data_IF_290404396836
#
_entry.id   IF_290404396836
#
_cell.length_a   1.000
_cell.length_b   1.000
_cell.length_c   1.000
_cell.angle_alpha   90.00
_cell.angle_beta   90.00
_cell.angle_gamma   90.00
#
_symmetry.space_group_name_H-M   'P 1'
#
loop_
_entity.id
_entity.type
_entity.pdbx_description
1 polymer ?
#
# COMPACT_ATOMS: atom_id res chain seq x y z
N UNK A 1 2.80 -11.49 -12.21
CA UNK A 1 2.28 -9.98 -11.94
C UNK A 1 4.01 -9.34 -11.80
N UNK A 2 4.46 -8.42 -12.71
CA UNK A 2 5.76 -7.78 -12.55
C UNK A 2 5.26 -6.41 -11.75
N UNK A 3 5.72 -5.98 -10.49
CA UNK A 3 5.63 -5.24 -9.86
C UNK A 3 6.94 -3.94 -10.17
N UNK A 4 7.13 -4.33 -11.05
CA UNK A 4 8.39 -3.36 -11.40
C UNK A 4 7.84 -2.79 -12.62
N UNK A 5 6.61 -2.90 -12.87
CA UNK A 5 5.87 -1.90 -14.08
C UNK A 5 4.79 -1.40 -13.73
N UNK A 6 5.13 -0.11 -13.70
CA UNK A 6 3.32 0.57 -13.39
C UNK A 6 2.36 -0.02 -13.99
N UNK A 7 1.94 -0.45 -13.49
CA UNK A 7 0.32 -0.99 -13.75
C UNK A 7 -1.14 -0.85 -12.99
N UNK A 8 -2.66 -0.52 -13.38
CA UNK A 8 -3.16 -0.31 -12.32
C UNK A 8 -3.55 -1.77 -11.31
N UNK A 9 -3.47 -2.61 -12.11
CA UNK A 9 -3.75 -3.91 -11.57
C UNK A 9 -2.63 -4.52 -10.24
N UNK A 10 -1.14 -3.88 -10.72
CA UNK A 10 -0.23 -3.96 -9.55
C UNK A 10 -0.91 -3.01 -8.69
N UNK A 11 -0.89 -2.00 -8.77
CA UNK A 11 -1.67 -1.11 -7.88
C UNK A 11 -2.82 -1.72 -6.64
N UNK A 12 -3.68 -2.06 -7.13
CA UNK A 12 -4.51 -2.67 -6.83
C UNK A 12 -4.20 -4.14 -6.08
N UNK A 13 -2.99 -4.96 -6.73
CA UNK A 13 -2.78 -5.80 -5.78
C UNK A 13 -2.02 -5.63 -4.84
N UNK A 14 -1.38 -4.65 -4.92
CA UNK A 14 -0.23 -3.64 -3.68
C UNK A 14 -0.96 -3.77 -2.43
N UNK A 15 -2.34 -3.27 -2.63
CA UNK A 15 -3.26 -2.55 -1.87
C UNK A 15 -3.87 -3.57 -0.67
N UNK A 16 -4.10 -4.56 -1.89
CA UNK A 16 -4.85 -5.54 -1.14
C UNK A 16 -4.26 -6.69 -0.25
N UNK A 17 -2.89 -6.81 -0.59
CA UNK A 17 -1.83 -7.41 0.32
C UNK A 17 -1.73 -6.49 1.30
N UNK A 18 -1.31 -5.15 1.07
CA UNK A 18 -1.21 -4.17 2.48
C UNK A 18 -2.49 -4.31 3.54
N UNK A 19 -3.81 -4.52 3.17
CA UNK A 19 -5.08 -4.33 3.69
C UNK A 19 -4.79 -5.63 4.70
N UNK A 20 -4.96 -6.87 3.90
CA UNK A 20 -4.90 -7.77 4.33
C UNK A 20 -3.63 -8.21 6.02
N UNK A 21 -2.48 -8.25 5.51
CA UNK A 21 -1.27 -7.92 6.14
C UNK A 21 -1.76 -7.33 7.45
N UNK A 22 -2.14 -5.83 6.67
CA UNK A 22 -2.34 -4.83 8.37
C UNK A 22 -3.97 -5.27 9.11
N UNK A 23 -4.83 -6.39 8.43
CA UNK A 23 -6.05 -6.60 8.64
C UNK A 23 -7.20 -5.25 8.58
N UNK A 24 -6.95 -4.01 7.77
CA UNK A 24 -7.14 -3.20 8.05
C UNK A 24 -8.46 -2.76 6.91
N UNK A 25 -10.06 -2.85 7.31
CA UNK A 25 -11.09 -2.83 6.17
C UNK A 25 -11.31 -2.13 5.34
N UNK A 26 -10.92 -0.84 6.49
CA UNK A 26 -11.38 0.95 5.78
C UNK A 26 -10.84 1.66 5.28
N UNK A 27 -9.64 1.04 4.18
CA UNK A 27 -9.02 2.04 3.46
C UNK A 27 -9.74 1.81 2.29
N UNK A 28 -10.26 3.24 2.25
CA UNK A 28 -11.36 3.76 1.52
C UNK A 28 -10.70 3.28 0.14
N UNK A 29 -11.89 3.64 -0.80
CA UNK A 29 -11.55 2.88 -2.38
C UNK A 29 -10.19 3.97 -2.94
N UNK A 30 -9.22 3.64 -2.76
CA UNK A 30 -8.13 4.36 -3.31
C UNK A 30 -8.39 3.98 -5.04
N UNK A 31 -8.33 5.11 -5.71
CA UNK A 31 -8.28 4.95 -7.46
C UNK A 31 -7.17 4.65 -7.88
N UNK A 32 -6.54 3.67 -8.68
CA UNK A 32 -5.64 3.66 -9.49
C UNK A 32 -5.33 4.35 -10.38
N UNK A 33 -6.23 4.79 -11.40
CA UNK A 33 -6.15 6.97 -11.83
C UNK A 33 -5.86 7.41 -11.50
N UNK A 34 -5.14 7.82 -9.81
CA UNK A 34 -4.80 8.79 -9.55
C UNK A 34 -2.97 8.38 -9.25
N UNK A 35 -2.69 7.25 -8.87
CA UNK A 35 -1.35 7.02 -9.26
C UNK A 35 -0.59 7.83 -10.57
N UNK A 36 0.61 8.08 -9.87
CA UNK A 36 1.53 8.76 -11.05
C UNK A 36 2.53 8.06 -10.78
N UNK A 37 4.05 8.15 -11.50
CA UNK A 37 4.98 7.21 -10.87
C UNK A 37 5.40 7.43 -9.23
N UNK A 38 5.83 8.50 -9.08
CA UNK A 38 6.13 8.95 -7.69
C UNK A 38 5.18 8.27 -6.70
N UNK A 39 4.10 8.02 -6.64
CA UNK A 39 2.81 7.23 -6.10
C UNK A 39 3.57 6.07 -5.70
N UNK A 40 3.72 5.17 -6.98
CA UNK A 40 3.72 3.52 -7.63
C UNK A 40 5.21 3.30 -6.73
N UNK A 41 6.31 3.92 -7.02
CA UNK A 41 7.31 3.70 -6.31
C UNK A 41 7.31 3.59 -4.85
N UNK A 42 6.22 4.88 -3.84
CA UNK A 42 6.08 4.96 -2.91
C UNK A 42 5.45 3.76 -2.25
N UNK A 43 4.48 3.93 -2.41
CA UNK A 43 3.53 2.01 -2.90
C UNK A 43 4.47 0.78 -2.55
N UNK A 44 5.32 0.73 -3.44
CA UNK A 44 5.85 -0.77 -4.14
C UNK A 44 6.95 -0.05 -2.68
N UNK A 45 7.66 0.58 -2.14
CA UNK A 45 8.20 0.57 -1.43
C UNK A 45 7.59 0.14 0.11
N UNK A 46 6.30 0.94 0.62
CA UNK A 46 5.89 0.33 1.76
C UNK A 46 5.35 -1.01 1.13
N UNK A 47 4.82 -1.64 0.42
CA UNK A 47 4.56 -2.78 0.00
C UNK A 47 5.84 -3.79 0.33
N UNK A 48 7.19 -3.65 0.11
CA UNK A 48 8.36 -4.45 0.11
C UNK A 48 8.69 -4.68 1.45
N UNK A 49 8.26 -2.80 1.88
CA UNK A 49 8.84 -3.21 3.41
C UNK A 49 7.86 -3.92 4.49
N UNK A 50 6.24 -3.92 4.12
CA UNK A 50 5.31 -4.44 4.99
C UNK A 50 5.39 -5.81 4.87
N UNK A 51 5.76 -6.60 3.46
CA UNK A 51 5.70 -7.68 3.28
C UNK A 51 6.99 -8.84 3.64
N UNK A 52 8.23 -8.03 4.04
CA UNK A 52 9.35 -8.66 4.78
C UNK A 52 9.22 -8.81 6.00
N UNK A 53 8.02 -8.48 6.48
CA UNK A 53 7.83 -8.00 8.14
C UNK A 53 6.67 -9.53 8.63
N UNK A 54 7.26 -10.21 9.53
CA UNK A 54 6.54 -11.56 10.02
C UNK A 54 4.48 -10.71 10.93
N UNK A 55 5.13 -9.98 11.46
CA UNK A 55 4.27 -9.24 12.37
C UNK A 55 4.72 -7.94 12.79
N UNK A 56 3.31 -7.04 13.02
CA UNK A 56 3.41 -5.37 13.80
C UNK A 56 3.31 -5.21 14.83
N UNK A 57 3.83 -4.81 16.05
CA UNK A 57 3.15 -3.97 16.64
C UNK A 57 2.05 -2.94 16.80
N UNK A 58 0.64 -3.04 17.89
CA UNK A 58 -0.05 -2.49 17.22
C UNK A 58 0.21 -0.86 16.26
N UNK A 59 1.06 -0.34 17.52
CA UNK A 59 1.49 1.12 17.33
C UNK A 59 1.83 1.16 15.78
N UNK A 60 2.62 0.29 15.20
CA UNK A 60 3.34 0.32 13.85
C UNK A 60 2.09 0.43 13.05
N UNK A 61 1.37 -0.89 13.58
CA UNK A 61 -0.21 -0.96 12.34
C UNK A 61 -0.37 0.22 12.22
N UNK A 62 -0.48 0.91 12.95
CA UNK A 62 -1.33 2.36 12.98
C UNK A 62 -0.71 3.30 12.09
N UNK A 63 1.02 3.74 12.82
CA UNK A 63 1.49 4.15 11.81
C UNK A 63 1.76 3.72 9.90
N UNK A 64 1.50 2.75 9.73
CA UNK A 64 1.72 2.08 8.47
C UNK A 64 0.53 2.17 7.75
N UNK A 65 -0.48 2.39 8.63
CA UNK A 65 -2.40 2.67 8.02
C UNK A 65 -2.36 4.06 7.74
N UNK A 66 -1.74 5.19 8.37
CA UNK A 66 -1.64 6.62 8.29
C UNK A 66 -1.21 6.94 6.96
N UNK A 67 0.23 6.16 6.87
CA UNK A 67 1.14 6.39 5.56
C UNK A 67 0.45 6.03 4.38
N UNK A 68 0.10 4.74 4.54
CA UNK A 68 -1.04 4.41 3.22
C UNK A 68 -2.19 5.34 3.07
N UNK A 69 -3.08 5.70 4.10
CA UNK A 69 -3.64 6.88 3.91
C UNK A 69 -3.09 8.17 3.47
N UNK A 70 -2.40 8.79 3.72
CA UNK A 70 -1.63 10.12 3.02
C UNK A 70 -1.10 9.81 1.86
N UNK A 71 -1.02 8.35 1.17
CA UNK A 71 -0.27 8.36 -0.07
C UNK A 71 -1.80 8.59 -1.12
N UNK A 72 -2.82 9.10 -0.28
CA UNK A 72 -4.17 8.99 -1.17
C UNK A 72 -4.30 10.48 -0.93
N UNK A 73 -3.98 11.39 -0.04
CA UNK A 73 -3.88 13.07 -0.09
C UNK A 73 -3.00 14.06 -1.12
N UNK A 74 -2.09 13.45 -1.49
CA UNK A 74 -1.32 13.89 -2.56
C UNK A 74 -1.70 14.20 -4.13
#
# INVERSE_FOLDING_TARGET
MNLSEKSTENVEYMIEKIKDKLKVLNMGAIKPSHFDEEMYEELRYLYDHIMKKDSFSPNEMQALAEELGNLRKV
#
